data_IF_626157885192
#
_entry.id   IF_626157885192
#
_cell.length_a   1.000
_cell.length_b   1.000
_cell.length_c   1.000
_cell.angle_alpha   90.00
_cell.angle_beta   90.00
_cell.angle_gamma   90.00
#
_symmetry.space_group_name_H-M   'P 1'
#
loop_
_entity.id
_entity.type
_entity.pdbx_description
1 polymer ?
#
# COMPACT_ATOMS: atom_id res chain seq x y z
N UNK A 1 -60.62 -18.98 -31.54
CA UNK A 1 -59.58 -20.19 -32.23
C UNK A 1 -58.04 -19.69 -32.73
N UNK A 2 -57.12 -20.47 -32.18
CA UNK A 2 -55.80 -20.30 -31.99
C UNK A 2 -54.53 -19.30 -32.49
N UNK A 3 -54.00 -19.41 -31.13
CA UNK A 3 -52.47 -18.77 -30.73
C UNK A 3 -51.88 -18.48 -32.22
N UNK A 4 -50.72 -17.55 -31.78
CA UNK A 4 -49.79 -17.63 -31.84
C UNK A 4 -48.56 -16.46 -31.23
N UNK A 5 -47.92 -17.25 -29.78
CA UNK A 5 -46.24 -16.99 -29.61
C UNK A 5 -45.17 -16.24 -30.67
N UNK A 6 -44.28 -15.71 -30.72
CA UNK A 6 -43.16 -15.32 -30.40
C UNK A 6 -42.59 -14.56 -30.73
N UNK A 7 -41.81 -13.18 -29.59
CA UNK A 7 -40.58 -12.96 -29.91
C UNK A 7 -40.28 -11.60 -29.65
N UNK A 8 -39.59 -11.38 -28.17
CA UNK A 8 -38.54 -10.02 -27.64
C UNK A 8 -37.23 -10.22 -29.00
N UNK A 9 -36.89 -8.89 -28.79
CA UNK A 9 -35.52 -8.10 -28.51
C UNK A 9 -35.74 -7.30 -29.04
N UNK A 10 -35.27 -5.88 -28.78
CA UNK A 10 -35.40 -4.52 -29.04
C UNK A 10 -33.88 -3.76 -29.19
N UNK A 11 -33.23 -4.28 -30.41
CA UNK A 11 -31.77 -3.36 -30.73
C UNK A 11 -32.19 -2.61 -30.94
N UNK A 12 -32.02 -1.55 -29.69
CA UNK A 12 -32.05 0.67 -30.27
C UNK A 12 -31.03 0.78 -30.05
N UNK A 13 -29.65 1.51 -30.55
CA UNK A 13 -28.80 2.26 -30.52
C UNK A 13 -29.44 3.86 -30.75
N UNK A 14 -29.12 4.45 -29.60
CA UNK A 14 -29.44 6.04 -29.55
C UNK A 14 -28.00 6.55 -28.76
N UNK A 15 -27.67 7.15 -30.13
CA UNK A 15 -26.35 8.19 -29.54
C UNK A 15 -27.75 9.29 -29.71
N UNK A 16 -27.03 10.57 -28.53
CA UNK A 16 -28.05 11.65 -28.43
C UNK A 16 -27.06 12.71 -27.63
N UNK A 17 -26.15 13.41 -28.47
CA UNK A 17 -25.70 14.38 -28.08
C UNK A 17 -26.78 15.84 -27.92
N UNK A 18 -26.40 16.32 -26.75
CA UNK A 18 -26.88 18.03 -26.35
C UNK A 18 -25.85 18.56 -25.45
N UNK A 19 -25.25 19.51 -25.75
CA UNK A 19 -25.10 20.72 -24.96
C UNK A 19 -25.29 21.75 -25.16
N UNK A 20 -25.15 22.86 -23.59
CA UNK A 20 -25.28 24.13 -23.32
C UNK A 20 -25.19 24.14 -21.85
N UNK A 21 -23.79 24.02 -21.20
CA UNK A 21 -23.25 24.79 -20.71
C UNK A 21 -23.48 25.69 -19.32
N UNK A 22 -22.75 25.40 -18.33
CA UNK A 22 -22.04 25.78 -17.02
C UNK A 22 -21.24 25.02 -16.78
N UNK A 23 -20.01 26.13 -16.35
CA UNK A 23 -18.63 25.47 -16.46
C UNK A 23 -17.87 24.82 -15.37
N UNK A 24 -18.01 23.84 -15.27
CA UNK A 24 -16.53 23.09 -14.33
C UNK A 24 -16.45 21.55 -15.08
N UNK A 25 -15.10 21.36 -15.35
CA UNK A 25 -14.66 20.11 -16.02
C UNK A 25 -14.53 19.25 -14.68
N UNK A 26 -15.18 18.51 -14.10
CA UNK A 26 -14.89 17.30 -13.06
C UNK A 26 -14.99 16.20 -14.21
N UNK A 27 -13.57 15.58 -14.51
CA UNK A 27 -13.51 14.32 -15.52
C UNK A 27 -14.36 13.51 -14.48
N UNK A 28 -15.35 12.86 -14.51
CA UNK A 28 -16.27 12.11 -13.89
C UNK A 28 -15.15 10.67 -13.72
N UNK A 29 -15.16 10.40 -12.53
CA UNK A 29 -14.57 8.47 -12.13
C UNK A 29 -15.06 7.58 -12.85
N UNK A 30 -14.06 7.09 -13.56
CA UNK A 30 -15.22 5.66 -14.01
C UNK A 30 -13.68 5.02 -14.18
N UNK A 31 -13.44 4.01 -13.53
CA UNK A 31 -13.27 2.31 -13.63
C UNK A 31 -12.11 2.23 -12.27
N UNK A 32 -13.60 1.85 -11.41
CA UNK A 32 -12.51 1.09 -10.22
C UNK A 32 -12.51 -0.35 -11.00
N UNK A 33 -11.11 -0.84 -10.66
CA UNK A 33 -10.69 -2.15 -10.78
C UNK A 33 -10.18 -2.13 -9.18
N UNK A 34 -11.24 -2.90 -8.99
CA UNK A 34 -10.80 -3.77 -7.60
C UNK A 34 -9.71 -4.53 -7.56
N UNK A 35 -8.16 -4.26 -7.64
CA UNK A 35 -7.28 -5.42 -7.13
C UNK A 35 -6.23 -3.84 -5.90
N UNK A 36 -6.10 -4.54 -5.17
CA UNK A 36 -5.17 -3.73 -4.30
C UNK A 36 -3.57 -4.20 -4.59
N UNK A 37 -2.94 -3.45 -6.00
CA UNK A 37 -1.56 -2.90 -6.30
C UNK A 37 -2.31 -1.08 -6.74
N UNK A 38 -1.87 -0.47 -5.68
CA UNK A 38 -2.48 1.03 -6.07
C UNK A 38 -0.68 1.20 -6.93
N UNK A 39 -0.91 1.60 -8.13
CA UNK A 39 0.03 2.23 -9.34
C UNK A 39 -0.17 4.02 -8.85
N UNK A 40 0.82 4.42 -8.60
CA UNK A 40 0.50 6.08 -8.37
C UNK A 40 1.96 6.70 -9.60
N UNK A 41 0.86 7.08 -10.29
CA UNK A 41 1.59 7.54 -11.55
C UNK A 41 1.36 9.72 -11.28
N UNK A 42 2.33 10.10 -11.08
CA UNK A 42 2.51 11.33 -10.97
C UNK A 42 3.19 11.97 -12.19
N UNK A 43 3.30 13.18 -12.64
CA UNK A 43 3.41 13.96 -13.95
C UNK A 43 4.67 14.36 -13.86
N UNK A 44 6.16 14.10 -14.69
CA UNK A 44 7.35 14.16 -15.09
C UNK A 44 7.54 12.32 -15.29
N UNK A 45 8.75 11.64 -15.63
CA UNK A 45 8.88 10.39 -16.67
C UNK A 45 9.71 10.09 -15.08
N UNK A 46 8.87 10.19 -13.87
CA UNK A 46 9.28 9.19 -13.18
C UNK A 46 8.29 8.23 -12.85
N UNK A 47 8.48 7.02 -12.91
CA UNK A 47 7.53 5.83 -12.85
C UNK A 47 8.22 5.05 -12.63
N UNK A 48 7.58 4.38 -11.11
CA UNK A 48 8.34 2.87 -10.34
C UNK A 48 7.09 2.39 -10.34
N UNK A 49 7.66 0.34 -9.97
CA UNK A 49 6.81 -0.30 -10.22
C UNK A 49 7.35 -0.82 -9.08
N UNK A 50 6.07 -1.29 -7.90
CA UNK A 50 6.10 -1.54 -6.54
C UNK A 50 6.06 -3.91 -7.01
N UNK A 51 7.29 -4.12 -5.85
CA UNK A 51 7.06 -5.67 -6.31
C UNK A 51 7.42 -6.13 -5.05
N UNK A 52 6.56 -7.03 -5.01
CA UNK A 52 6.88 -8.54 -3.80
C UNK A 52 6.78 -9.82 -4.29
N UNK A 53 7.74 -9.82 -4.80
CA UNK A 53 8.07 -11.29 -5.81
C UNK A 53 7.92 -12.45 -4.74
N UNK A 54 8.36 -12.82 -3.59
CA UNK A 54 7.97 -13.67 -2.76
C UNK A 54 6.67 -13.88 -2.19
N UNK A 55 6.04 -12.41 -2.34
CA UNK A 55 4.47 -12.95 -1.51
C UNK A 55 3.67 -13.29 -2.87
N UNK A 56 3.89 -12.75 -4.15
CA UNK A 56 3.33 -13.42 -5.42
C UNK A 56 3.68 -15.06 -5.41
N UNK A 57 4.38 -15.54 -4.98
CA UNK A 57 4.64 -17.18 -4.99
C UNK A 57 3.99 -18.33 -3.75
N UNK A 58 3.78 -16.99 -2.56
CA UNK A 58 3.29 -17.79 -1.57
C UNK A 58 1.88 -18.38 -2.25
N UNK A 59 1.43 -19.56 -1.95
CA UNK A 59 0.33 -19.95 -1.96
C UNK A 59 -1.31 -19.48 -1.41
N UNK A 60 -2.21 -19.38 -1.90
CA UNK A 60 -3.65 -18.56 -1.59
C UNK A 60 -4.23 -19.39 -0.40
N UNK A 61 -3.89 -20.37 0.14
CA UNK A 61 -4.37 -21.05 0.82
C UNK A 61 -3.52 -20.61 2.64
N UNK A 62 -1.71 -19.97 2.39
CA UNK A 62 -0.53 -19.65 2.88
C UNK A 62 -0.90 -18.36 3.49
N UNK A 63 -1.70 -17.46 2.43
CA UNK A 63 -1.82 -16.57 2.77
C UNK A 63 -3.39 -15.88 3.60
N UNK A 64 -4.14 -17.02 3.66
CA UNK A 64 -5.71 -17.34 4.23
C UNK A 64 -5.94 -17.87 5.98
N UNK A 65 -5.44 -18.79 5.90
CA UNK A 65 -5.24 -19.70 7.31
C UNK A 65 -3.76 -19.18 8.28
N UNK A 66 -3.38 -17.39 8.44
CA UNK A 66 -2.40 -17.61 9.48
C UNK A 66 -3.07 -17.89 11.19
N UNK A 67 -1.64 -19.01 11.51
CA UNK A 67 -1.90 -18.99 13.19
C UNK A 67 -0.76 -18.05 14.01
N UNK A 68 -1.31 -18.03 15.48
CA UNK A 68 -0.12 -17.08 16.23
C UNK A 68 1.07 -17.34 16.09
N UNK A 69 2.04 -16.15 15.91
CA UNK A 69 3.59 -16.21 15.81
C UNK A 69 4.32 -17.03 14.17
N UNK A 70 2.96 -17.10 13.06
CA UNK A 70 3.15 -17.07 11.84
C UNK A 70 3.33 -16.41 11.05
N UNK A 71 4.61 -16.61 10.54
CA UNK A 71 5.80 -16.22 9.71
C UNK A 71 5.09 -16.13 8.23
N UNK A 72 5.13 -14.93 7.54
CA UNK A 72 4.91 -15.22 5.68
C UNK A 72 5.68 -14.00 5.16
N UNK A 73 6.02 -14.44 3.83
CA UNK A 73 7.14 -14.03 3.05
C UNK A 73 6.53 -12.93 2.56
N UNK A 74 7.24 -11.59 2.47
CA UNK A 74 6.59 -10.75 1.95
C UNK A 74 7.80 -9.81 1.98
N UNK A 75 7.75 -8.85 0.61
CA UNK A 75 9.30 -8.52 0.33
C UNK A 75 8.73 -7.23 -0.56
N UNK A 76 8.79 -6.34 0.00
CA UNK A 76 8.29 -5.01 -0.94
C UNK A 76 9.44 -4.04 -1.51
N UNK A 77 9.71 -4.40 -2.57
CA UNK A 77 11.01 -3.26 -2.88
C UNK A 77 10.13 -2.38 -4.59
N UNK A 78 11.13 -1.60 -4.54
CA UNK A 78 10.67 -0.29 -5.63
C UNK A 78 11.96 -0.93 -6.84
N UNK A 79 11.12 -0.60 -8.14
CA UNK A 79 11.57 -0.74 -9.33
C UNK A 79 12.28 0.25 -9.98
N UNK A 80 12.84 1.49 -10.56
CA UNK A 80 12.23 2.49 -10.93
C UNK A 80 12.33 2.67 -12.76
N UNK A 81 11.15 2.49 -13.04
CA UNK A 81 10.78 2.21 -14.49
C UNK A 81 10.98 3.79 -15.12
N UNK A 82 10.70 4.83 -14.38
CA UNK A 82 10.78 5.91 -15.36
C UNK A 82 11.76 6.21 -16.03
N UNK A 83 12.25 7.17 -16.58
CA UNK A 83 13.60 7.96 -17.35
C UNK A 83 14.91 8.62 -16.87
N UNK A 84 14.18 8.77 -15.20
CA UNK A 84 15.16 9.85 -14.72
C UNK A 84 15.54 9.37 -13.18
N UNK A 85 16.77 9.52 -12.72
CA UNK A 85 16.64 9.20 -11.50
C UNK A 85 15.96 9.77 -10.33
N UNK A 86 15.79 8.69 -9.41
CA UNK A 86 14.72 9.27 -8.31
C UNK A 86 14.98 9.39 -6.88
N UNK A 87 14.49 9.35 -5.53
CA UNK A 87 14.50 9.34 -4.64
C UNK A 87 12.78 8.41 -4.30
N UNK A 88 13.05 7.24 -3.43
CA UNK A 88 12.29 6.54 -3.04
C UNK A 88 11.83 6.23 -1.82
N UNK A 89 10.48 5.79 -1.86
CA UNK A 89 9.79 5.88 -0.52
C UNK A 89 8.80 4.68 -0.36
N UNK A 90 8.50 3.96 0.95
CA UNK A 90 7.77 3.01 0.98
C UNK A 90 6.57 3.83 2.18
N UNK A 91 5.17 3.19 1.99
CA UNK A 91 4.36 3.39 3.30
C UNK A 91 4.10 1.77 3.29
N UNK A 92 3.86 2.02 4.61
CA UNK A 92 3.16 0.38 5.54
C UNK A 92 2.39 0.96 6.38
N UNK A 93 1.21 -0.05 5.92
CA UNK A 93 0.01 0.22 7.03
C UNK A 93 -0.40 -1.66 7.71
N UNK A 94 0.27 -1.46 9.26
CA UNK A 94 0.40 -2.63 10.13
C UNK A 94 -1.16 -2.27 10.86
N UNK A 95 -1.94 -3.29 10.89
CA UNK A 95 -3.49 -3.38 11.52
C UNK A 95 -3.76 -3.55 12.73
N UNK A 96 -4.25 -2.71 13.41
CA UNK A 96 -4.18 -2.77 14.93
C UNK A 96 -5.32 -3.20 15.39
N UNK A 97 -5.49 -3.74 16.70
CA UNK A 97 -6.80 -4.43 17.26
C UNK A 97 -6.54 -4.35 18.55
N UNK A 98 -7.62 -4.28 19.27
CA UNK A 98 -7.75 -4.25 21.01
C UNK A 98 -7.91 -5.64 21.20
N UNK A 99 -7.32 -6.49 21.52
CA UNK A 99 -7.06 -7.91 21.40
C UNK A 99 -6.32 -8.10 22.95
N UNK A 100 -6.21 -9.56 22.97
CA UNK A 100 -5.18 -10.16 24.17
C UNK A 100 -4.16 -10.74 23.42
N UNK A 101 -2.94 -10.51 23.35
CA UNK A 101 -1.78 -11.30 23.36
C UNK A 101 -1.12 -12.29 24.17
N UNK A 102 -0.69 -13.29 24.06
CA UNK A 102 -0.06 -13.91 24.85
C UNK A 102 1.58 -13.91 24.47
N UNK A 103 2.27 -13.51 26.08
CA UNK A 103 3.63 -12.76 26.48
C UNK A 103 4.76 -14.77 26.28
N UNK A 104 5.67 -14.63 26.05
CA UNK A 104 6.79 -15.34 25.78
C UNK A 104 6.83 -15.96 26.61
N UNK A 105 6.52 -15.67 28.26
CA UNK A 105 6.08 -16.94 29.10
C UNK A 105 4.65 -17.56 29.42
N UNK A 106 4.05 -17.79 28.01
CA UNK A 106 3.21 -18.47 28.05
C UNK A 106 1.58 -17.75 28.50
N UNK A 107 1.87 -16.27 29.39
CA UNK A 107 0.71 -15.82 29.91
C UNK A 107 -0.38 -15.27 29.13
N UNK A 108 -1.57 -14.28 29.03
CA UNK A 108 -2.28 -13.60 28.63
C UNK A 108 -2.17 -12.20 29.33
N UNK A 109 -1.02 -11.61 28.07
CA UNK A 109 -1.54 -9.98 28.89
C UNK A 109 -2.80 -9.22 28.49
N UNK A 110 -2.78 -8.21 29.04
CA UNK A 110 -3.83 -7.32 29.28
C UNK A 110 -4.68 -7.11 28.07
N UNK A 111 -6.08 -6.75 27.80
CA UNK A 111 -6.73 -6.40 26.45
C UNK A 111 -6.01 -5.08 26.19
N UNK A 112 -5.53 -5.12 24.90
CA UNK A 112 -4.79 -3.89 24.54
C UNK A 112 -4.92 -3.39 22.88
N UNK A 113 -4.80 -2.30 22.66
CA UNK A 113 -4.62 -1.98 20.95
C UNK A 113 -3.23 -2.47 20.69
N UNK A 114 -2.89 -3.90 20.10
CA UNK A 114 -1.71 -4.04 19.56
C UNK A 114 -1.59 -4.24 18.00
N UNK A 115 -0.62 -3.91 16.98
CA UNK A 115 0.08 -4.30 16.06
C UNK A 115 -0.37 -5.52 15.56
N UNK A 116 -0.70 -6.06 14.84
CA UNK A 116 -0.85 -7.86 14.33
C UNK A 116 0.22 -8.08 13.68
N UNK A 117 0.98 -7.44 13.22
CA UNK A 117 1.81 -7.73 12.40
C UNK A 117 3.43 -7.17 13.28
N UNK A 118 4.97 -7.94 12.93
CA UNK A 118 5.89 -7.61 13.17
C UNK A 118 6.78 -7.23 12.26
N UNK A 119 7.75 -6.92 11.69
CA UNK A 119 8.87 -7.19 10.81
C UNK A 119 10.14 -6.47 11.01
N UNK A 120 11.25 -6.95 10.17
CA UNK A 120 12.33 -6.19 10.43
C UNK A 120 12.75 -5.37 9.49
N UNK A 121 12.92 -4.09 9.66
CA UNK A 121 13.12 -3.16 8.62
C UNK A 121 14.74 -3.84 8.16
N UNK A 122 15.10 -3.88 6.85
CA UNK A 122 16.42 -4.20 6.27
C UNK A 122 17.09 -2.86 6.15
N UNK A 123 18.43 -3.16 5.82
CA UNK A 123 19.27 -2.08 5.48
C UNK A 123 19.39 -1.54 4.02
N UNK A 124 19.32 -0.19 4.19
CA UNK A 124 19.37 0.81 3.21
C UNK A 124 17.89 1.72 2.96
N UNK A 125 17.22 1.18 4.58
CA UNK A 125 16.30 1.92 4.71
C UNK A 125 15.58 2.47 6.10
N UNK A 126 15.04 3.51 5.62
CA UNK A 126 14.92 4.65 7.50
C UNK A 126 13.85 5.10 7.14
N UNK A 127 13.08 4.69 8.59
CA UNK A 127 11.71 5.23 8.96
C UNK A 127 11.71 6.60 9.25
N UNK A 128 10.88 7.45 8.56
CA UNK A 128 10.87 9.36 8.72
C UNK A 128 9.76 9.28 9.02
N UNK A 129 8.63 8.39 9.06
CA UNK A 129 7.44 9.15 9.55
C UNK A 129 6.53 7.80 10.25
N UNK A 130 5.91 8.15 11.07
CA UNK A 130 4.72 7.04 11.92
C UNK A 130 3.55 7.93 11.93
N UNK A 131 2.71 7.69 11.86
CA UNK A 131 1.32 8.34 12.10
C UNK A 131 -0.11 7.16 12.40
N UNK A 132 -0.82 7.24 13.10
CA UNK A 132 -2.47 6.81 13.03
C UNK A 132 -2.96 6.96 11.83
N UNK A 133 -3.70 5.45 11.47
CA UNK A 133 -4.72 5.56 10.50
C UNK A 133 -5.84 5.14 11.36
N UNK A 134 -7.18 6.47 11.56
CA UNK A 134 -8.11 6.12 12.20
C UNK A 134 -9.45 6.12 11.48
N UNK A 135 -10.10 5.18 11.98
CA UNK A 135 -11.80 5.19 11.20
C UNK A 135 -12.80 4.89 12.47
N UNK A 136 -13.55 6.06 12.72
CA UNK A 136 -14.79 6.38 13.46
C UNK A 136 -14.03 6.30 14.59
N UNK A 137 -12.89 7.26 14.76
CA UNK A 137 -12.61 7.89 16.15
C UNK A 137 -11.52 6.86 16.33
N UNK A 138 -11.11 5.36 16.16
CA UNK A 138 -10.39 4.57 16.65
C UNK A 138 -9.22 4.14 15.70
N UNK A 139 -7.86 4.09 16.44
CA UNK A 139 -6.91 3.41 15.27
C UNK A 139 -7.28 1.95 14.92
N UNK A 140 -7.06 2.03 13.48
CA UNK A 140 -7.39 0.56 12.81
C UNK A 140 -6.39 0.13 12.37
N UNK A 141 -4.98 1.03 12.19
CA UNK A 141 -3.69 1.07 11.87
C UNK A 141 -2.68 1.61 11.84
N UNK A 142 -1.74 1.58 11.93
CA UNK A 142 -0.28 2.09 11.95
C UNK A 142 0.24 2.64 11.15
N UNK A 143 0.47 3.67 10.44
CA UNK A 143 1.03 3.87 9.25
C UNK A 143 2.64 4.26 9.21
N UNK A 144 3.10 3.77 8.62
CA UNK A 144 5.43 4.13 8.71
C UNK A 144 5.10 4.53 7.56
N UNK A 145 6.06 5.19 7.17
CA UNK A 145 7.13 5.99 5.99
C UNK A 145 8.45 5.67 5.88
N UNK A 146 8.73 5.09 5.35
CA UNK A 146 10.52 5.00 4.93
C UNK A 146 10.92 5.01 3.91
N UNK A 147 12.92 5.42 3.65
CA UNK A 147 13.01 6.22 2.82
C UNK A 147 14.55 5.37 2.27
N UNK A 148 14.37 4.89 0.96
CA UNK A 148 15.19 4.31 0.67
C UNK A 148 16.72 4.97 0.87
N UNK A 149 17.76 4.77 1.64
CA UNK A 149 18.76 5.37 1.65
C UNK A 149 19.39 4.93 3.09
N UNK A 150 20.26 6.49 4.00
CA UNK A 150 20.22 6.59 5.03
C UNK A 150 19.76 7.63 6.49
N UNK A 151 19.50 7.49 7.48
CA UNK A 151 19.38 8.63 8.35
C UNK A 151 19.39 9.85 7.66
N UNK A 152 20.91 10.11 7.39
CA UNK A 152 21.24 11.24 6.48
C UNK A 152 20.96 11.66 5.11
N UNK A 153 21.14 10.82 4.50
CA UNK A 153 20.85 11.09 2.72
C UNK A 153 19.83 10.08 2.08
N UNK A 154 18.88 10.18 1.23
CA UNK A 154 18.17 9.47 -0.07
C UNK A 154 19.60 8.91 -0.89
N UNK A 155 19.16 7.73 -0.95
CA UNK A 155 20.15 7.13 -1.98
C UNK A 155 19.39 7.41 -3.35
N UNK A 156 19.82 7.52 -4.16
CA UNK A 156 19.39 8.03 -5.68
C UNK A 156 19.39 6.58 -6.11
N UNK A 157 17.74 6.16 -6.51
CA UNK A 157 17.44 5.22 -7.42
C UNK A 157 17.48 5.44 -9.30
N UNK A 158 18.66 4.94 -9.60
CA UNK A 158 18.82 5.39 -10.84
C UNK A 158 17.95 4.68 -11.95
N UNK A 159 17.63 5.51 -12.74
CA UNK A 159 17.06 4.40 -13.78
C UNK A 159 17.23 3.17 -14.16
N UNK A 160 16.33 2.30 -13.91
CA UNK A 160 16.06 0.78 -14.28
C UNK A 160 16.89 -0.08 -13.18
N UNK A 161 16.93 0.56 -11.73
CA UNK A 161 17.64 -0.10 -10.84
C UNK A 161 16.47 -0.38 -9.83
N UNK A 162 16.53 -1.22 -9.00
CA UNK A 162 15.67 -1.65 -7.86
C UNK A 162 16.36 -1.77 -6.78
N UNK A 163 15.47 -0.96 -5.48
CA UNK A 163 15.65 -1.51 -4.51
C UNK A 163 15.89 -2.59 -3.84
N UNK A 164 17.19 -2.78 -2.42
CA UNK A 164 16.60 -4.04 -1.72
C UNK A 164 14.99 -3.91 -0.62
N UNK A 165 14.88 -5.35 -0.78
CA UNK A 165 13.40 -5.09 0.27
C UNK A 165 13.66 -4.44 1.25
N UNK A 166 12.27 -3.86 1.73
CA UNK A 166 12.19 -3.14 3.28
C UNK A 166 12.11 -4.24 4.27
N UNK A 167 11.39 -5.04 4.02
CA UNK A 167 11.33 -6.05 4.85
C UNK A 167 11.29 -7.49 3.54
N UNK A 168 11.63 -8.78 4.45
CA UNK A 168 11.66 -10.05 3.90
C UNK A 168 10.52 -10.97 3.97
N UNK A 169 9.56 -10.27 5.53
CA UNK A 169 8.69 -10.95 5.90
C UNK A 169 7.59 -10.73 7.19
N UNK A 170 6.79 -10.52 7.58
CA UNK A 170 6.02 -10.01 8.24
C UNK A 170 5.51 -11.66 9.61
N UNK A 171 5.24 -11.30 10.66
CA UNK A 171 4.93 -12.23 11.44
C UNK A 171 3.57 -11.44 12.43
N UNK A 172 2.72 -12.54 12.37
CA UNK A 172 1.75 -12.22 13.10
C UNK A 172 1.91 -12.14 14.66
N UNK A 173 1.32 -11.77 15.39
CA UNK A 173 1.57 -11.52 16.67
C UNK A 173 0.96 -12.58 17.42
N UNK A 174 0.94 -13.05 18.66
CA UNK A 174 0.80 -14.48 19.66
C UNK A 174 -0.70 -13.90 19.84
N UNK A 175 -1.42 -14.03 19.20
CA UNK A 175 -3.20 -13.67 19.65
C UNK A 175 -3.31 -14.81 19.96
N UNK A 176 -4.66 -14.56 20.87
CA UNK A 176 -5.54 -15.69 21.71
C UNK A 176 -6.28 -16.13 20.85
N UNK A 177 -6.64 -17.43 21.06
CA UNK A 177 -7.63 -18.15 19.89
C UNK A 177 -8.45 -17.43 19.98
N UNK A 178 -9.84 -17.67 18.57
CA UNK A 178 -11.23 -17.08 18.82
C UNK A 178 -11.28 -15.37 18.29
N UNK A 179 -10.32 -14.45 18.38
CA UNK A 179 -10.04 -12.93 18.62
C UNK A 179 -10.28 -12.56 17.06
N UNK A 180 -9.60 -13.38 15.95
CA UNK A 180 -9.08 -12.95 14.70
C UNK A 180 -9.49 -14.01 14.05
N UNK A 181 -10.69 -14.85 14.35
CA UNK A 181 -11.04 -16.10 13.51
C UNK A 181 -11.78 -15.38 12.56
N UNK A 182 -11.46 -16.35 11.01
CA UNK A 182 -12.00 -15.96 10.09
C UNK A 182 -11.73 -14.22 9.40
N UNK A 183 -10.98 -13.10 9.58
CA UNK A 183 -10.77 -11.84 9.51
C UNK A 183 -10.05 -12.11 8.40
N UNK A 184 -10.11 -11.43 7.34
CA UNK A 184 -9.24 -11.13 6.07
C UNK A 184 -8.38 -9.45 6.52
N UNK A 185 -7.01 -9.63 7.36
CA UNK A 185 -6.15 -8.77 7.49
C UNK A 185 -4.94 -8.73 6.19
N UNK A 186 -5.25 -7.47 5.89
CA UNK A 186 -4.36 -6.37 4.99
C UNK A 186 -2.79 -5.90 5.65
N UNK A 187 -1.80 -5.94 4.92
CA UNK A 187 -1.11 -4.77 5.36
C UNK A 187 -0.48 -4.40 3.63
N UNK A 188 -1.51 -3.14 3.81
CA UNK A 188 -1.24 -2.26 2.27
C UNK A 188 0.31 -2.25 2.26
N UNK A 189 0.59 -1.85 1.13
CA UNK A 189 2.18 -1.42 0.68
C UNK A 189 1.84 -0.30 -0.14
N UNK A 190 2.70 0.55 0.16
CA UNK A 190 2.24 2.25 -1.28
C UNK A 190 4.05 2.62 -1.65
N UNK A 191 4.14 2.69 -2.85
CA UNK A 191 4.97 3.44 -3.18
C UNK A 191 5.06 4.96 -3.83
N UNK A 192 6.16 5.54 -3.30
CA UNK A 192 6.08 7.14 -3.26
C UNK A 192 7.65 7.68 -4.53
N UNK A 193 7.89 7.82 -5.21
CA UNK A 193 8.94 8.31 -5.98
C UNK A 193 8.92 9.89 -6.31
N UNK A 194 10.08 10.69 -6.27
CA UNK A 194 9.90 12.35 -6.24
C UNK A 194 11.24 12.09 -7.51
N UNK A 195 11.59 13.06 -8.48
CA UNK A 195 12.73 12.99 -9.73
C UNK A 195 13.87 13.57 -8.58
N UNK A 196 15.43 13.31 -8.49
CA UNK A 196 16.45 13.48 -7.82
C UNK A 196 16.99 14.89 -7.63
N UNK A 197 16.74 15.29 -9.16
CA UNK A 197 17.10 16.93 -9.68
C UNK A 197 16.14 17.54 -9.01
N UNK A 198 16.63 19.34 -8.92
CA UNK A 198 15.88 20.21 -8.88
C UNK A 198 14.96 20.13 -8.02
N UNK A 199 15.56 19.17 -6.57
CA UNK A 199 14.46 19.32 -5.38
C UNK A 199 14.96 20.13 -4.19
N UNK A 200 15.85 21.17 -4.69
CA UNK A 200 16.82 21.70 -3.39
C UNK A 200 18.12 21.02 -3.10
N UNK A 201 18.87 21.83 -1.93
CA UNK A 201 19.94 20.89 -1.45
C UNK A 201 20.31 20.02 -0.27
N UNK A 202 19.04 20.02 0.72
CA UNK A 202 19.05 18.98 1.33
C UNK A 202 18.73 17.45 0.66
N UNK A 203 19.19 16.99 1.42
CA UNK A 203 19.62 14.96 0.77
C UNK A 203 19.33 14.47 2.12
N UNK A 204 18.29 15.18 2.96
CA UNK A 204 17.82 14.35 4.51
C UNK A 204 16.50 13.69 3.95
N UNK A 205 15.89 12.25 4.48
CA UNK A 205 15.29 11.88 4.20
C UNK A 205 13.85 12.48 4.18
N UNK A 206 13.51 13.21 5.49
CA UNK A 206 12.48 13.43 5.83
C UNK A 206 11.95 14.87 5.17
N UNK A 207 13.36 15.70 5.07
CA UNK A 207 13.25 17.24 4.23
C UNK A 207 12.60 16.41 2.38
N UNK A 208 12.97 15.89 1.66
CA UNK A 208 12.96 15.39 0.25
C UNK A 208 11.31 14.79 0.31
N UNK A 209 10.98 14.17 1.36
CA UNK A 209 9.58 13.45 1.34
C UNK A 209 8.76 14.71 1.64
N UNK A 210 8.83 15.82 2.66
CA UNK A 210 8.38 17.28 2.58
C UNK A 210 8.33 17.47 1.37
N UNK A 211 9.45 17.63 0.80
CA UNK A 211 8.73 18.06 -1.28
C UNK A 211 7.73 18.01 -1.84
N UNK A 212 8.08 15.86 -1.50
CA UNK A 212 6.83 15.16 -2.23
C UNK A 212 5.73 15.08 -1.89
N UNK A 213 5.25 16.03 -1.06
CA UNK A 213 4.13 16.05 -0.07
C UNK A 213 3.63 17.21 -0.92
N UNK A 214 4.33 18.61 -0.28
CA UNK A 214 3.68 19.80 -1.20
C UNK A 214 3.84 19.78 -2.45
N UNK A 215 4.48 18.95 -3.19
CA UNK A 215 4.13 18.69 -4.99
C UNK A 215 3.23 18.08 -5.15
N UNK A 216 2.69 17.37 -4.42
CA UNK A 216 1.29 16.78 -4.91
C UNK A 216 0.22 17.09 -3.97
N UNK A 217 0.06 17.71 -3.19
CA UNK A 217 -0.94 18.21 -2.19
C UNK A 217 -2.35 19.12 -3.01
#
# INVERSE_FOLDING_TARGET
MRKKRIGKQVMIIVLLVVAATATVRGISAYFTDAQEKTNTLTVGNVKTGLEEPDWDKVPSDEKTDLTPNQTVKKDPRITNTGTNDAYAFLEVQIPVRNIITVGADGKKLPKADTELFTYKVNDGWVQIQESDVSSSGKVTAHRYIYAYGTEQECKVLKKGETTGALFNSVTLANVMEGQIDDETLNIPVKSYAIQAEHIGESKAPSDIFQVYLKQNS
#
